data_IF_902032224538
#
_entry.id   IF_902032224538
#
_cell.length_a   1.000
_cell.length_b   1.000
_cell.length_c   1.000
_cell.angle_alpha   90.00
_cell.angle_beta   90.00
_cell.angle_gamma   90.00
#
_symmetry.space_group_name_H-M   'P 1'
#
loop_
_entity.id
_entity.type
_entity.pdbx_description
1 polymer ?
#
# COMPACT_ATOMS: atom_id res chain seq x y z
N UNK A 1 29.52 -3.27 9.46
CA UNK A 1 29.50 -2.55 8.00
C UNK A 1 28.23 -2.58 8.06
N UNK A 2 27.25 -1.40 7.88
CA UNK A 2 25.99 -1.31 7.82
C UNK A 2 25.56 -1.68 6.07
N UNK A 3 25.71 -2.15 5.62
CA UNK A 3 24.70 -2.22 4.23
C UNK A 3 22.99 -1.72 4.43
N UNK A 4 22.85 -0.24 4.40
CA UNK A 4 21.85 0.05 4.43
C UNK A 4 21.23 -0.55 2.83
N UNK A 5 20.75 -1.89 3.11
CA UNK A 5 19.87 -2.90 2.30
C UNK A 5 18.39 -1.51 1.84
N UNK A 6 18.97 -1.04 0.35
CA UNK A 6 18.50 0.27 -0.17
C UNK A 6 17.13 0.33 0.29
N UNK A 7 16.12 0.94 0.71
CA UNK A 7 14.81 1.10 0.51
C UNK A 7 14.44 1.91 -0.53
N UNK A 8 12.95 1.33 -1.42
CA UNK A 8 12.38 1.97 -2.64
C UNK A 8 11.55 2.52 -2.13
N UNK A 9 11.10 3.72 -2.51
CA UNK A 9 9.92 4.49 -2.05
C UNK A 9 9.29 4.78 -3.54
N UNK A 10 8.40 4.21 -3.25
CA UNK A 10 7.26 4.52 -4.45
C UNK A 10 5.77 5.09 -4.24
N UNK A 11 5.49 6.69 -4.68
CA UNK A 11 4.27 7.42 -4.53
C UNK A 11 3.26 7.23 -5.67
N UNK A 12 2.16 6.66 -5.06
CA UNK A 12 1.15 6.59 -5.41
C UNK A 12 0.40 7.42 -5.61
N UNK A 13 -0.21 8.26 -7.22
CA UNK A 13 -0.51 10.00 -6.89
C UNK A 13 -1.88 9.56 -7.02
N UNK A 14 -2.68 10.96 -6.31
CA UNK A 14 -3.58 11.13 -5.97
C UNK A 14 -4.92 10.83 -7.20
N UNK A 15 -4.57 10.72 -8.07
CA UNK A 15 -5.30 10.31 -9.76
C UNK A 15 -5.44 8.79 -9.46
N UNK A 16 -4.31 8.25 -9.34
CA UNK A 16 -4.50 6.59 -8.89
C UNK A 16 -5.11 6.08 -7.84
N UNK A 17 -5.28 6.97 -6.78
CA UNK A 17 -6.01 6.75 -5.80
C UNK A 17 -7.78 7.55 -5.69
N UNK A 18 -8.17 8.38 -6.75
CA UNK A 18 -9.32 8.45 -7.22
C UNK A 18 -9.59 7.68 -8.34
N UNK A 19 -9.27 7.00 -9.13
CA UNK A 19 -9.61 5.61 -9.86
C UNK A 19 -10.17 4.20 -9.56
N UNK A 20 -9.61 4.83 -8.60
CA UNK A 20 -9.62 3.05 -7.49
C UNK A 20 -11.48 2.44 -7.26
N UNK A 21 -11.97 3.15 -7.30
CA UNK A 21 -13.57 3.04 -7.53
C UNK A 21 -14.25 2.31 -8.80
N UNK A 22 -13.15 3.11 -9.61
CA UNK A 22 -13.59 2.02 -11.36
C UNK A 22 -12.79 0.92 -11.41
N UNK A 23 -11.77 0.54 -11.21
CA UNK A 23 -11.09 -0.62 -10.61
C UNK A 23 -11.88 -1.57 -9.85
N UNK A 24 -12.03 -1.06 -9.13
CA UNK A 24 -12.68 -2.11 -7.66
C UNK A 24 -14.15 -2.55 -8.10
N UNK A 25 -14.52 -1.97 -8.89
CA UNK A 25 -16.27 -1.84 -9.68
C UNK A 25 -16.15 -3.10 -10.66
N UNK A 26 -15.10 -3.12 -11.73
CA UNK A 26 -14.60 -4.15 -12.25
C UNK A 26 -14.15 -5.15 -12.23
N UNK A 27 -13.40 -5.42 -10.58
CA UNK A 27 -12.98 -6.41 -10.06
C UNK A 27 -11.37 -6.60 -10.60
N UNK A 28 -10.76 -5.39 -11.03
CA UNK A 28 -9.68 -5.49 -11.64
C UNK A 28 -8.68 -4.79 -10.87
N UNK A 29 -7.34 -5.94 -10.55
CA UNK A 29 -6.35 -5.20 -9.81
C UNK A 29 -5.03 -4.84 -10.57
N UNK A 30 -4.29 -4.00 -10.59
CA UNK A 30 -2.67 -3.33 -11.11
C UNK A 30 -1.68 -3.36 -10.07
N UNK A 31 -1.64 -4.58 -9.78
CA UNK A 31 -0.25 -4.86 -8.89
C UNK A 31 0.75 -4.35 -9.09
N UNK A 32 1.62 -3.27 -8.33
CA UNK A 32 2.77 -2.82 -8.87
C UNK A 32 3.94 -4.00 -8.21
N UNK A 33 4.96 -3.93 -9.18
CA UNK A 33 6.38 -5.19 -8.68
C UNK A 33 6.37 -4.83 -7.10
N UNK A 34 6.71 -5.77 -6.37
CA UNK A 34 7.37 -5.88 -5.28
C UNK A 34 8.95 -5.82 -5.19
N UNK A 35 9.59 -5.50 -4.91
CA UNK A 35 11.35 -6.15 -4.38
C UNK A 35 11.30 -7.70 -3.22
N UNK A 36 11.66 -8.37 -4.10
CA UNK A 36 12.17 -9.65 -3.33
C UNK A 36 13.61 -9.60 -2.71
N UNK A 37 13.78 -8.20 -2.81
CA UNK A 37 15.69 -8.08 -2.06
C UNK A 37 15.56 -7.07 -1.17
N UNK A 38 15.00 -6.16 -1.62
CA UNK A 38 14.57 -5.25 -1.11
C UNK A 38 13.29 -4.65 -0.48
N UNK A 39 13.58 -3.77 0.97
CA UNK A 39 12.16 -3.01 1.91
C UNK A 39 11.49 -2.13 0.52
N UNK A 40 10.58 -1.98 -0.10
CA UNK A 40 9.15 -0.87 -0.75
C UNK A 40 8.90 -0.25 0.25
N UNK A 41 8.65 1.12 0.03
CA UNK A 41 7.62 1.68 1.11
C UNK A 41 6.55 2.70 0.02
N UNK A 42 5.39 2.29 0.09
CA UNK A 42 4.24 2.54 -0.88
C UNK A 42 3.82 4.08 0.33
N UNK A 43 4.04 5.40 -0.82
CA UNK A 43 3.20 6.60 -0.16
C UNK A 43 2.35 7.05 -0.89
N UNK A 44 1.07 7.47 0.13
CA UNK A 44 -0.20 7.51 -0.26
C UNK A 44 -0.96 8.54 -0.09
N UNK A 45 -1.73 9.67 0.05
CA UNK A 45 -2.34 10.66 0.79
C UNK A 45 -4.18 10.64 0.39
N UNK A 46 -4.79 10.06 0.48
CA UNK A 46 -6.33 9.94 0.58
C UNK A 46 -6.32 11.41 1.51
N UNK A 47 -7.40 12.36 0.09
CA UNK A 47 -8.47 13.19 0.75
C UNK A 47 -9.99 12.56 1.64
N UNK A 48 -10.34 13.73 2.19
CA UNK A 48 -12.02 13.37 2.84
C UNK A 48 -11.95 14.77 3.36
N UNK A 49 -13.41 15.28 2.83
CA UNK A 49 -13.92 16.43 3.24
C UNK A 49 -13.08 17.50 3.56
N UNK A 50 -12.22 17.86 3.54
CA UNK A 50 -11.03 18.98 3.35
C UNK A 50 -10.19 18.34 4.41
N UNK A 51 -9.82 17.30 4.89
CA UNK A 51 -8.70 16.17 5.67
C UNK A 51 -8.25 15.52 4.70
N UNK A 52 -7.28 14.81 4.86
CA UNK A 52 -6.23 13.76 4.60
C UNK A 52 -5.42 12.75 5.70
N UNK A 53 -4.86 11.95 5.10
CA UNK A 53 -4.14 11.00 5.84
C UNK A 53 -2.85 10.45 5.10
N UNK A 54 -1.71 11.07 5.75
CA UNK A 54 -0.50 10.35 5.26
C UNK A 54 -0.46 9.18 5.48
N UNK A 55 -0.08 8.11 4.16
CA UNK A 55 -0.28 7.10 4.53
C UNK A 55 1.15 6.16 3.87
N UNK A 56 1.65 5.48 4.53
CA UNK A 56 2.77 4.56 4.50
C UNK A 56 2.45 3.20 4.31
N UNK A 57 2.64 1.99 3.20
CA UNK A 57 2.49 0.79 3.16
C UNK A 57 4.05 -0.02 3.13
N UNK A 58 4.72 -0.33 3.94
CA UNK A 58 5.97 -0.74 4.33
C UNK A 58 6.05 -2.26 3.73
N UNK A 59 5.95 -3.02 2.89
CA UNK A 59 6.49 -4.28 2.41
C UNK A 59 8.02 -4.52 2.37
N UNK A 60 8.71 -5.41 3.45
CA UNK A 60 9.30 -6.28 3.68
C UNK A 60 9.73 -7.55 3.08
N UNK A 61 10.79 -7.72 2.45
CA UNK A 61 11.14 -9.26 1.38
C UNK A 61 11.61 -9.82 3.11
N UNK A 62 11.31 -10.85 3.76
CA UNK A 62 11.55 -11.94 4.22
C UNK A 62 12.00 -13.09 3.79
N UNK A 63 12.82 -13.56 3.36
CA UNK A 63 13.70 -14.90 3.05
C UNK A 63 13.50 -15.84 3.68
N UNK A 64 12.66 -16.69 2.81
CA UNK A 64 12.02 -17.81 3.18
C UNK A 64 12.90 -19.04 1.54
N UNK A 65 13.14 -20.09 2.19
CA UNK A 65 14.35 -21.04 1.67
C UNK A 65 13.34 -21.56 0.14
N UNK A 66 12.12 -21.58 0.13
CA UNK A 66 11.25 -22.13 -0.88
C UNK A 66 10.01 -21.40 -1.87
N UNK A 67 10.20 -20.11 -0.95
CA UNK A 67 8.80 -19.13 -1.78
C UNK A 67 9.72 -17.66 -1.23
N UNK A 68 9.55 -16.63 -1.87
CA UNK A 68 8.86 -15.17 -1.97
C UNK A 68 8.17 -14.90 -0.31
N UNK A 69 8.37 -14.76 1.02
CA UNK A 69 7.53 -14.19 1.55
C UNK A 69 7.82 -12.87 1.61
N UNK A 70 6.97 -12.02 2.30
CA UNK A 70 6.88 -10.46 2.72
C UNK A 70 5.85 -10.20 4.10
N UNK A 71 6.38 -9.15 4.60
CA UNK A 71 6.18 -8.59 5.84
C UNK A 71 5.35 -7.33 5.47
N UNK A 72 4.14 -7.02 5.96
CA UNK A 72 3.93 -5.56 5.61
C UNK A 72 3.30 -5.07 7.17
N UNK A 73 3.32 -3.97 6.71
CA UNK A 73 2.88 -2.91 7.79
C UNK A 73 2.19 -1.39 7.17
N UNK A 74 1.31 -1.26 7.78
CA UNK A 74 0.16 -0.11 7.24
C UNK A 74 0.87 1.27 8.20
N UNK A 75 1.51 1.99 8.03
CA UNK A 75 1.51 2.91 8.81
C UNK A 75 0.82 4.26 8.54
N UNK A 76 -0.23 5.14 8.90
CA UNK A 76 -0.96 6.28 8.74
C UNK A 76 -0.96 7.22 10.06
N UNK A 77 -1.04 8.70 9.37
CA UNK A 77 -0.93 9.47 10.46
C UNK A 77 -2.08 10.50 9.90
N UNK A 78 -2.74 10.95 10.62
CA UNK A 78 -4.09 12.07 10.25
C UNK A 78 -3.48 13.12 10.21
N UNK A 79 -4.29 14.35 9.20
CA UNK A 79 -3.75 15.46 9.26
C UNK A 79 -4.04 16.71 10.38
N UNK A 80 -4.91 16.01 11.03
CA UNK A 80 -5.62 16.70 12.88
C UNK A 80 -5.88 15.78 13.40
N UNK A 81 -6.00 16.35 15.12
CA UNK A 81 -7.04 14.91 16.03
C UNK A 81 -8.20 15.56 16.16
N UNK A 82 -8.49 16.68 15.27
CA UNK A 82 -10.38 16.53 14.99
C UNK A 82 -11.21 15.79 14.41
N UNK A 83 -10.10 14.95 13.20
CA UNK A 83 -10.82 13.87 12.44
C UNK A 83 -10.58 12.75 13.28
N UNK A 84 -9.69 12.29 13.90
CA UNK A 84 -9.50 11.29 14.85
C UNK A 84 -10.89 10.96 15.94
N UNK A 85 -10.92 11.66 16.24
CA UNK A 85 -12.53 12.10 16.75
C UNK A 85 -14.16 11.78 16.18
N UNK A 86 -13.47 11.54 14.41
CA UNK A 86 -14.89 11.46 13.45
C UNK A 86 -14.78 10.01 13.55
N UNK A 87 -15.49 9.66 13.52
CA UNK A 87 -15.60 7.89 13.20
C UNK A 87 -15.71 7.76 11.89
N UNK A 88 -16.88 8.28 11.09
CA UNK A 88 -17.33 8.86 10.03
C UNK A 88 -15.94 8.61 8.94
N UNK A 89 -15.01 9.92 9.18
CA UNK A 89 -13.56 10.25 8.44
C UNK A 89 -12.82 8.61 8.50
N UNK A 90 -13.01 8.82 9.87
CA UNK A 90 -12.09 7.22 10.47
C UNK A 90 -11.66 6.56 9.67
N UNK A 91 -13.44 5.75 9.66
CA UNK A 91 -13.78 4.47 9.02
C UNK A 91 -13.30 4.71 7.75
N UNK A 92 -13.88 5.80 6.99
CA UNK A 92 -13.25 6.24 5.50
C UNK A 92 -11.81 6.06 4.66
N UNK A 93 -10.92 6.79 6.16
CA UNK A 93 -9.42 6.49 5.62
C UNK A 93 -9.17 4.98 5.48
N UNK A 94 -9.54 4.15 6.55
CA UNK A 94 -9.20 2.41 7.12
C UNK A 94 -9.60 1.80 5.22
N UNK A 95 -10.94 2.20 5.63
CA UNK A 95 -11.59 1.65 3.85
C UNK A 95 -11.22 1.96 2.76
N UNK A 96 -10.56 3.29 2.44
CA UNK A 96 -9.94 3.67 1.47
C UNK A 96 -8.30 3.17 1.28
N UNK A 97 -6.99 2.99 2.91
CA UNK A 97 -6.24 2.11 2.64
C UNK A 97 -6.39 1.03 2.06
N UNK A 98 -7.20 0.38 2.53
CA UNK A 98 -7.64 -1.12 2.25
C UNK A 98 -7.71 -1.50 1.03
N UNK A 99 -8.42 -0.53 0.09
CA UNK A 99 -8.52 -0.27 -1.64
C UNK A 99 -7.24 -0.30 -2.32
N UNK A 100 -6.32 0.56 -1.80
CA UNK A 100 -5.26 1.00 -2.50
C UNK A 100 -4.13 -0.14 -1.93
N UNK A 101 -4.34 -0.76 -0.81
CA UNK A 101 -3.36 -1.96 -0.48
C UNK A 101 -3.63 -2.96 -1.54
N UNK A 102 -5.30 -3.52 -1.40
CA UNK A 102 -5.93 -4.69 -2.30
C UNK A 102 -5.39 -4.22 -4.02
N UNK A 103 -5.76 -3.28 -4.45
CA UNK A 103 -5.83 -3.01 -5.64
C UNK A 103 -4.51 -3.05 -6.35
N UNK A 104 -3.18 -2.43 -5.36
CA UNK A 104 -2.40 -1.89 -5.90
C UNK A 104 -0.68 -2.66 -5.09
N UNK A 105 -1.02 -2.38 -4.33
CA UNK A 105 -0.23 -3.57 -3.57
C UNK A 105 0.11 -4.81 -3.11
N UNK A 106 -0.87 -5.15 -2.98
CA UNK A 106 -0.82 -6.39 -2.10
C UNK A 106 0.33 -7.51 -2.97
N UNK A 107 1.25 -7.80 -1.77
CA UNK A 107 2.25 -8.91 -2.66
C UNK A 107 1.73 -9.81 -3.04
N UNK A 108 1.71 -10.33 -4.40
CA UNK A 108 1.36 -11.43 -4.64
C UNK A 108 2.39 -12.71 -3.77
N UNK A 109 1.83 -13.90 -3.30
CA UNK A 109 2.49 -14.90 -2.52
C UNK A 109 2.93 -16.09 -4.21
N UNK A 110 2.03 -15.84 -4.98
CA UNK A 110 3.08 -16.53 -6.51
C UNK A 110 3.34 -15.54 -7.48
N UNK A 111 4.10 -15.12 -7.79
CA UNK A 111 5.08 -15.06 -9.18
C UNK A 111 4.98 -16.31 -9.69
N UNK A 112 3.81 -16.75 -10.23
CA UNK A 112 3.87 -17.70 -11.17
C UNK A 112 4.56 -17.91 -12.14
N UNK A 113 6.12 -17.92 -12.02
CA UNK A 113 7.20 -17.83 -13.32
C UNK A 113 6.35 -18.87 -14.10
N UNK A 114 5.96 -17.91 -15.45
CA UNK A 114 5.42 -18.78 -16.96
C UNK A 114 6.25 -19.80 -17.04
N UNK A 115 6.75 -20.75 -16.24
CA UNK A 115 6.90 -22.20 -17.08
C UNK A 115 6.59 -23.67 -16.49
N UNK A 116 5.16 -23.59 -17.37
CA UNK A 116 5.01 -25.12 -17.87
C UNK A 116 4.51 -24.70 -19.30
#
# INVERSE_FOLDING_TARGET
MNESFGEVVKYIPDDEVERLPELITRAQQQLFDVSVTKTTRYRFCPPYEGHYAFVDVVVRPFNQVSYPCFNVIVEYQLCCTTVDHDSHANDYFKVKIQEVYDTYIRPVQRKFDDGW
#
